data_IF_000401947233
#
_entry.id   IF_000401947233
#
_cell.length_a   1.000
_cell.length_b   1.000
_cell.length_c   1.000
_cell.angle_alpha   90.00
_cell.angle_beta   90.00
_cell.angle_gamma   90.00
#
_symmetry.space_group_name_H-M   'P 1'
#
loop_
_entity.id
_entity.type
_entity.pdbx_description
1 polymer ?
#
# COMPACT_ATOMS: atom_id res chain seq x y z
N UNK A 1 33.13 -43.88 41.05
CA UNK A 1 31.43 -42.77 41.33
C UNK A 1 31.57 -41.56 39.85
N UNK A 2 31.48 -41.68 38.77
CA UNK A 2 31.29 -40.50 37.99
C UNK A 2 29.78 -40.01 37.22
N UNK A 3 29.86 -39.01 37.99
CA UNK A 3 28.08 -38.29 37.73
C UNK A 3 28.46 -37.05 36.06
N UNK A 4 27.24 -37.45 35.26
CA UNK A 4 27.14 -36.92 34.41
C UNK A 4 26.63 -35.47 34.43
N UNK A 5 26.88 -34.47 33.86
CA UNK A 5 26.69 -33.18 33.66
C UNK A 5 25.94 -33.45 32.53
N UNK A 6 24.85 -32.91 33.19
CA UNK A 6 23.30 -32.72 32.09
C UNK A 6 23.63 -31.30 31.43
N UNK A 7 24.25 -31.13 30.41
CA UNK A 7 23.85 -29.40 29.64
C UNK A 7 22.66 -29.40 28.96
N UNK A 8 21.61 -28.58 30.12
CA UNK A 8 20.71 -28.00 29.37
C UNK A 8 20.82 -27.23 28.24
N UNK A 9 21.10 -27.02 26.74
CA UNK A 9 20.78 -25.91 25.96
C UNK A 9 19.14 -25.71 25.60
N UNK A 10 19.07 -24.63 26.64
CA UNK A 10 17.91 -23.77 26.37
C UNK A 10 18.44 -22.91 25.06
N UNK A 11 17.15 -23.60 23.95
CA UNK A 11 16.77 -22.82 22.95
C UNK A 11 16.31 -21.70 23.25
N UNK A 12 16.51 -20.53 23.07
CA UNK A 12 15.57 -19.16 23.08
C UNK A 12 15.52 -18.70 21.45
N UNK A 13 13.90 -19.30 21.34
CA UNK A 13 12.55 -18.90 20.60
C UNK A 13 12.69 -17.16 20.28
N UNK A 14 13.23 -16.73 19.93
CA UNK A 14 13.38 -15.48 19.23
C UNK A 14 12.03 -14.99 19.17
N UNK A 15 10.94 -14.29 19.40
CA UNK A 15 9.69 -14.17 18.28
C UNK A 15 10.42 -13.29 17.51
N UNK A 16 10.24 -13.19 16.34
CA UNK A 16 10.15 -11.72 15.55
C UNK A 16 9.09 -11.65 15.35
N UNK A 17 9.17 -10.56 16.25
CA UNK A 17 7.44 -10.07 16.02
C UNK A 17 7.54 -8.97 14.55
N UNK A 18 6.84 -9.65 13.58
CA UNK A 18 6.56 -8.45 12.40
C UNK A 18 5.94 -6.67 12.84
N UNK A 19 7.25 -6.59 12.88
CA UNK A 19 6.99 -4.90 13.34
C UNK A 19 6.11 -4.46 12.43
N UNK A 20 4.54 -4.19 12.21
CA UNK A 20 3.81 -3.17 11.29
C UNK A 20 4.43 -2.03 11.07
N UNK A 21 4.59 -1.23 10.46
CA UNK A 21 5.41 0.00 9.64
C UNK A 21 4.05 0.83 9.42
N UNK A 22 4.21 1.53 10.48
CA UNK A 22 2.97 3.04 10.56
C UNK A 22 3.23 3.58 9.05
N UNK A 23 2.25 4.07 8.23
CA UNK A 23 1.74 4.26 7.43
C UNK A 23 3.05 5.49 7.27
N UNK A 24 3.56 6.16 6.20
CA UNK A 24 4.92 6.97 5.81
C UNK A 24 3.90 8.22 5.64
N UNK A 25 4.41 9.31 5.85
CA UNK A 25 4.08 10.94 5.67
C UNK A 25 4.16 10.82 4.21
N UNK A 26 2.90 11.36 4.00
CA UNK A 26 2.69 11.79 2.35
C UNK A 26 2.48 13.42 2.20
N UNK A 27 3.68 14.44 2.16
CA UNK A 27 3.86 15.33 2.20
C UNK A 27 4.23 15.79 0.87
N UNK A 28 4.22 17.21 0.57
CA UNK A 28 4.83 18.38 -0.49
C UNK A 28 6.33 17.05 -0.85
N UNK A 29 5.89 16.82 -2.63
CA UNK A 29 6.71 16.13 -2.59
C UNK A 29 7.35 14.42 -2.81
N UNK A 30 6.33 14.06 -1.81
CA UNK A 30 6.54 12.65 -1.74
C UNK A 30 5.90 11.86 -3.29
N UNK A 31 5.10 12.17 -3.94
CA UNK A 31 4.79 11.80 -5.19
C UNK A 31 5.62 11.96 -6.35
N UNK A 32 6.72 12.70 -6.11
CA UNK A 32 7.92 12.83 -6.89
C UNK A 32 8.65 11.68 -6.47
N UNK A 33 9.22 11.14 -5.23
CA UNK A 33 9.43 10.44 -4.15
C UNK A 33 9.51 9.29 -4.26
N UNK A 34 7.93 8.86 -3.67
CA UNK A 34 7.56 7.47 -4.56
C UNK A 34 7.30 7.06 -5.83
N UNK A 35 7.41 8.35 -6.76
CA UNK A 35 7.37 7.80 -8.13
C UNK A 35 8.75 7.20 -8.51
N UNK A 36 10.18 7.96 -7.84
CA UNK A 36 11.37 7.97 -8.53
C UNK A 36 11.72 6.37 -7.64
N UNK A 37 11.28 6.07 -6.41
CA UNK A 37 11.69 4.70 -6.20
C UNK A 37 10.98 3.71 -6.82
N UNK A 38 10.01 3.78 -7.14
CA UNK A 38 9.09 2.51 -8.10
C UNK A 38 9.50 2.87 -9.60
N UNK A 39 10.16 3.44 -10.17
CA UNK A 39 10.73 3.39 -11.47
C UNK A 39 11.45 2.13 -12.04
N UNK A 40 10.80 2.00 -13.15
CA UNK A 40 10.80 0.91 -14.12
C UNK A 40 10.52 -0.08 -13.69
N UNK A 41 9.29 -0.22 -12.24
CA UNK A 41 8.77 -1.48 -11.94
C UNK A 41 7.19 -0.85 -11.90
N UNK A 42 6.57 -1.92 -12.50
CA UNK A 42 4.94 -2.09 -12.66
C UNK A 42 4.49 -1.67 -10.76
N UNK A 43 3.67 -0.85 -11.00
CA UNK A 43 3.43 -0.49 -9.53
C UNK A 43 1.80 0.19 -9.90
N UNK A 44 0.69 -0.56 -8.57
CA UNK A 44 -0.27 0.15 -8.48
C UNK A 44 -0.21 0.50 -7.45
N UNK A 45 -0.93 1.77 -7.30
CA UNK A 45 -1.16 2.37 -6.42
C UNK A 45 -2.36 3.06 -5.80
N UNK A 46 -3.20 2.70 -4.36
CA UNK A 46 -4.20 2.78 -4.44
C UNK A 46 -4.87 3.68 -3.59
N UNK A 47 -5.09 4.77 -3.92
CA UNK A 47 -5.96 5.91 -3.16
C UNK A 47 -7.33 5.72 -2.19
N UNK A 48 -6.95 5.52 -0.99
CA UNK A 48 -8.14 5.33 -0.02
C UNK A 48 -8.69 6.05 1.13
N UNK A 49 -9.41 5.61 1.78
CA UNK A 49 -9.66 6.30 3.16
C UNK A 49 -10.52 5.73 4.50
N UNK A 50 -9.91 6.25 5.52
CA UNK A 50 -11.27 5.40 6.42
C UNK A 50 -12.75 5.68 6.68
N UNK A 51 -13.15 7.38 6.07
CA UNK A 51 -14.17 7.96 6.38
C UNK A 51 -14.39 7.38 4.43
N UNK A 52 -14.16 6.83 3.48
CA UNK A 52 -14.70 6.44 2.53
C UNK A 52 -15.41 4.95 2.32
N UNK A 53 -16.74 4.68 2.60
CA UNK A 53 -17.17 3.38 2.47
C UNK A 53 -17.15 2.67 1.21
N UNK A 54 -17.33 2.78 0.21
CA UNK A 54 -16.60 1.86 -1.00
C UNK A 54 -15.31 1.84 -1.03
N UNK A 55 -14.54 2.33 -0.52
CA UNK A 55 -12.89 2.05 -0.13
C UNK A 55 -13.04 0.92 0.77
N UNK A 56 -13.41 0.77 1.95
CA UNK A 56 -13.50 -0.14 2.88
C UNK A 56 -14.13 -1.54 2.23
N UNK A 57 -15.09 -1.47 1.76
CA UNK A 57 -15.83 -2.69 0.97
C UNK A 57 -14.64 -3.54 0.15
N UNK A 58 -13.84 -2.47 -0.71
CA UNK A 58 -12.93 -2.88 -1.84
C UNK A 58 -11.39 -3.41 -1.25
N UNK A 59 -10.89 -3.01 0.06
CA UNK A 59 -10.22 -3.46 0.52
C UNK A 59 -9.53 -5.05 0.53
N UNK A 60 -10.62 -5.60 1.52
CA UNK A 60 -10.42 -6.86 1.26
C UNK A 60 -10.46 -7.66 0.15
N UNK A 61 -10.83 -7.51 -1.72
CA UNK A 61 -10.11 -7.55 -2.50
C UNK A 61 -8.73 -7.50 -3.00
N UNK A 62 -8.32 -6.00 -2.73
CA UNK A 62 -7.00 -5.83 -2.82
C UNK A 62 -5.81 -6.42 -1.91
N UNK A 63 -6.56 -7.36 -0.58
CA UNK A 63 -5.71 -8.23 0.26
C UNK A 63 -5.90 -9.53 -0.29
N UNK A 64 -6.99 -10.04 -0.96
CA UNK A 64 -7.26 -11.55 -1.86
C UNK A 64 -6.14 -11.19 -3.03
N UNK A 65 -6.20 -9.87 -4.18
CA UNK A 65 -5.43 -10.15 -5.04
C UNK A 65 -3.92 -10.23 -4.67
N UNK A 66 -3.78 -9.80 -3.96
CA UNK A 66 -2.10 -9.38 -3.50
C UNK A 66 -1.79 -10.78 -2.81
N UNK A 67 -2.31 -11.56 -2.14
CA UNK A 67 -2.44 -12.58 -1.56
C UNK A 67 -2.32 -13.83 -3.00
N UNK A 68 -3.05 -13.76 -3.92
CA UNK A 68 -2.69 -14.41 -5.18
C UNK A 68 -1.53 -14.15 -6.37
N UNK A 69 -1.45 -12.67 -6.45
CA UNK A 69 -0.15 -11.61 -6.97
C UNK A 69 1.17 -11.72 -6.08
N UNK A 70 1.70 -11.65 -5.21
CA UNK A 70 2.83 -11.37 -4.26
C UNK A 70 3.85 -10.96 -5.15
N UNK A 71 4.11 -11.27 -6.27
CA UNK A 71 4.89 -10.43 -7.41
C UNK A 71 4.02 -8.71 -7.38
N UNK A 72 3.48 -8.18 -7.09
CA UNK A 72 2.50 -7.25 -7.21
C UNK A 72 3.44 -6.34 -6.53
N UNK A 73 3.39 -5.70 -7.02
CA UNK A 73 3.58 -4.09 -6.29
C UNK A 73 2.70 -2.98 -5.99
N UNK A 74 2.07 -3.26 -4.91
CA UNK A 74 1.18 -2.72 -4.30
C UNK A 74 1.43 -1.30 -3.20
N UNK A 75 1.06 -0.37 -3.66
CA UNK A 75 1.06 1.14 -2.34
C UNK A 75 -0.43 1.68 -2.28
N UNK A 76 -0.78 1.41 -0.77
CA UNK A 76 -1.28 2.33 -0.04
C UNK A 76 -1.55 3.38 0.28
N UNK A 77 -2.58 4.99 0.06
CA UNK A 77 -2.31 6.14 0.09
C UNK A 77 -3.81 6.33 0.73
N UNK A 78 -3.53 6.50 1.85
CA UNK A 78 -4.59 7.34 2.56
C UNK A 78 -4.63 8.36 2.33
N UNK A 79 -5.63 9.54 1.83
CA UNK A 79 -6.12 10.50 1.22
C UNK A 79 -7.69 11.19 1.80
N UNK A 80 -7.76 10.41 3.14
CA UNK A 80 -8.79 11.67 3.65
C UNK A 80 -8.70 13.03 3.88
N UNK A 81 -9.49 13.85 3.88
CA UNK A 81 -9.34 14.66 4.50
C UNK A 81 -8.19 14.96 5.84
N UNK A 82 -7.46 15.78 6.34
CA UNK A 82 -7.13 15.64 7.61
C UNK A 82 -7.75 16.29 7.97
N UNK A 83 -7.43 15.89 10.11
CA UNK A 83 -6.00 15.34 10.41
C UNK A 83 -7.03 13.51 10.29
N UNK A 84 -5.57 12.68 9.48
CA UNK A 84 -5.83 11.49 9.84
C UNK A 84 -4.94 10.66 11.01
N UNK A 85 -5.94 9.86 11.59
CA UNK A 85 -5.39 8.92 13.08
C UNK A 85 -4.37 7.63 12.51
N UNK A 86 -3.09 7.29 12.53
CA UNK A 86 -2.16 6.66 12.54
C UNK A 86 -2.78 5.62 13.17
N UNK A 87 -3.05 5.27 14.45
CA UNK A 87 -3.44 3.81 15.38
C UNK A 87 -4.71 3.59 14.30
N UNK A 88 -5.56 4.20 13.60
CA UNK A 88 -6.61 3.88 13.56
C UNK A 88 -6.43 3.20 11.86
N UNK A 89 -5.64 3.81 11.17
CA UNK A 89 -4.95 3.62 9.84
C UNK A 89 -4.37 2.22 9.82
N UNK A 90 -3.39 1.81 11.04
CA UNK A 90 -2.54 0.71 11.09
C UNK A 90 -3.81 -0.81 11.86
N UNK A 91 -4.89 -0.27 12.83
CA UNK A 91 -5.65 -0.98 12.74
C UNK A 91 -6.22 -1.51 11.34
N UNK A 92 -6.67 -0.18 10.64
CA UNK A 92 -7.31 -1.00 9.47
C UNK A 92 -6.81 -1.62 8.75
N UNK A 93 -5.28 -1.55 8.19
CA UNK A 93 -4.97 -2.33 7.31
C UNK A 93 -4.51 -3.58 7.75
N UNK A 94 -4.52 -3.78 9.25
CA UNK A 94 -4.35 -5.07 10.00
C UNK A 94 -5.15 -5.64 9.95
N UNK A 95 -6.64 -5.26 10.19
CA UNK A 95 -7.96 -5.92 9.99
C UNK A 95 -8.01 -6.42 8.38
N UNK A 96 -7.52 -5.60 7.48
CA UNK A 96 -7.46 -6.16 6.19
C UNK A 96 -6.90 -7.02 5.50
N UNK A 97 -5.91 -7.54 6.46
CA UNK A 97 -4.23 -8.32 6.25
C UNK A 97 -3.75 -7.64 5.06
N UNK A 98 -3.52 -6.21 5.13
CA UNK A 98 -2.45 -5.10 4.23
C UNK A 98 -1.50 -4.63 5.17
N UNK A 99 -0.95 -4.55 6.24
CA UNK A 99 -0.48 -4.46 7.13
C UNK A 99 1.09 -4.32 6.78
N UNK A 100 1.44 -5.04 6.20
CA UNK A 100 2.70 -5.92 5.40
C UNK A 100 3.01 -4.76 3.84
N UNK A 101 1.64 -4.07 3.53
CA UNK A 101 2.03 -3.46 2.51
C UNK A 101 2.81 -1.83 2.21
N UNK A 102 3.51 -1.40 1.61
CA UNK A 102 4.20 -0.13 1.70
C UNK A 102 2.58 0.93 1.80
N UNK A 103 2.66 1.35 2.61
CA UNK A 103 1.08 2.31 3.16
C UNK A 103 2.16 4.26 3.23
N UNK A 104 1.78 4.74 2.58
CA UNK A 104 1.39 6.37 3.11
C UNK A 104 -0.05 6.99 3.55
N UNK A 105 0.33 7.94 4.40
CA UNK A 105 -1.08 8.71 4.77
C UNK A 105 -0.93 10.32 4.29
N UNK A 106 -1.81 10.62 3.88
CA UNK A 106 -1.53 12.16 3.86
C UNK A 106 -1.89 13.23 5.11
N UNK A 107 -0.32 14.00 5.52
CA UNK A 107 -0.27 14.81 6.71
C UNK A 107 -0.31 16.13 6.47
N UNK A 108 -0.13 16.92 5.12
CA UNK A 108 -0.18 18.24 4.83
C UNK A 108 -1.66 18.47 4.96
N UNK A 109 -1.86 19.97 5.50
CA UNK A 109 -3.40 20.77 5.95
C UNK A 109 -3.96 20.68 4.67
N UNK A 110 -3.06 21.16 3.60
CA UNK A 110 -3.24 20.82 2.12
C UNK A 110 -3.39 20.38 0.99
N UNK A 111 -4.37 19.26 1.78
CA UNK A 111 -4.57 17.80 0.89
C UNK A 111 -4.66 18.09 -0.93
N UNK A 112 -5.19 19.44 -1.03
CA UNK A 112 -5.67 19.67 -2.54
C UNK A 112 -4.33 20.27 -3.86
N UNK A 113 -3.40 20.10 -2.24
CA UNK A 113 -1.62 20.36 -2.90
C UNK A 113 -1.44 19.16 -3.25
N UNK A 114 -1.53 18.08 -2.57
CA UNK A 114 -1.22 17.30 -2.56
C UNK A 114 -1.94 16.19 -4.16
N UNK A 115 -3.02 16.72 -4.02
CA UNK A 115 -3.62 15.37 -5.11
C UNK A 115 -3.25 16.44 -6.16
N UNK A 116 -2.93 17.38 -6.42
CA UNK A 116 -2.56 18.11 -7.77
C UNK A 116 -1.56 17.95 -8.09
N UNK A 117 -0.45 17.51 -7.13
CA UNK A 117 1.03 16.96 -7.86
C UNK A 117 0.54 15.79 -7.88
N UNK A 118 -0.05 14.64 -7.75
CA UNK A 118 -0.58 13.49 -8.29
C UNK A 118 -1.15 13.63 -9.68
N UNK A 119 -2.20 13.86 -9.50
CA UNK A 119 -2.92 14.67 -10.96
C UNK A 119 -3.66 15.85 -10.60
N UNK A 120 -3.48 16.77 -11.61
CA UNK A 120 -3.92 18.32 -11.31
C UNK A 120 -5.45 18.21 -11.75
N UNK A 121 -6.07 17.08 -12.23
CA UNK A 121 -7.17 16.69 -12.71
C UNK A 121 -8.47 16.27 -11.76
N UNK A 122 -7.39 15.62 -10.60
CA UNK A 122 -8.48 15.11 -9.29
C UNK A 122 -9.09 15.91 -8.52
N UNK A 123 -10.55 15.88 -8.53
CA UNK A 123 -11.07 16.49 -7.63
C UNK A 123 -10.91 16.07 -6.02
N UNK A 124 -10.15 14.47 -6.39
CA UNK A 124 -10.63 13.91 -4.69
C UNK A 124 -11.11 12.84 -3.69
N UNK A 125 -12.41 12.46 -5.28
CA UNK A 125 -13.09 11.46 -5.57
C UNK A 125 -12.29 9.85 -5.16
N UNK A 126 -12.83 9.37 -4.34
CA UNK A 126 -12.14 7.94 -3.50
C UNK A 126 -13.36 7.54 -3.41
N UNK A 127 -12.87 5.66 -3.91
CA UNK A 127 -11.29 4.68 -4.30
C UNK A 127 -11.05 5.50 -5.52
N UNK A 128 -9.91 5.51 -5.72
CA UNK A 128 -8.40 5.67 -7.07
C UNK A 128 -7.87 5.23 -7.10
N UNK A 129 -7.61 4.42 -8.59
CA UNK A 129 -6.46 3.54 -8.46
C UNK A 129 -5.06 4.35 -9.84
N UNK A 130 -3.79 4.27 -9.51
CA UNK A 130 -3.08 4.23 -10.25
C UNK A 130 -2.16 3.38 -10.99
N UNK A 131 -2.19 3.02 -12.33
CA UNK A 131 -1.28 1.81 -12.67
C UNK A 131 0.00 2.51 -13.13
N UNK A 132 1.12 2.28 -13.16
CA UNK A 132 2.26 3.04 -13.64
C UNK A 132 3.06 1.93 -14.14
N UNK A 133 3.13 2.00 -15.32
CA UNK A 133 3.79 1.09 -15.66
C UNK A 133 5.47 0.93 -16.18
N UNK A 134 6.64 0.72 -16.78
CA UNK A 134 7.87 0.00 -16.82
C UNK A 134 8.24 1.53 -17.15
N UNK A 135 7.75 1.82 -17.89
CA UNK A 135 8.15 3.25 -18.73
C UNK A 135 7.34 4.58 -18.17
N UNK A 136 6.77 4.05 -17.01
CA UNK A 136 6.09 5.48 -16.12
C UNK A 136 5.00 5.90 -16.50
N UNK A 137 4.54 5.35 -17.55
CA UNK A 137 2.94 5.35 -18.02
C UNK A 137 2.24 5.64 -17.27
N UNK A 138 0.77 6.44 -16.53
CA UNK A 138 0.01 5.87 -15.66
C UNK A 138 -1.30 6.01 -16.28
N UNK A 139 -1.86 5.05 -15.96
CA UNK A 139 -3.27 4.51 -16.25
C UNK A 139 -4.02 4.53 -15.13
N UNK A 140 -4.91 5.97 -15.08
CA UNK A 140 -5.81 6.17 -13.79
C UNK A 140 -7.08 4.81 -14.30
N UNK A 141 -7.96 4.56 -12.90
CA UNK A 141 -8.99 3.98 -12.75
C UNK A 141 -9.99 4.91 -11.69
N UNK A 142 -10.81 5.72 -11.72
CA UNK A 142 -11.64 6.40 -10.85
C UNK A 142 -12.42 5.69 -10.11
N UNK A 143 -13.09 6.09 -9.30
CA UNK A 143 -13.99 4.86 -8.30
C UNK A 143 -13.39 3.14 -7.99
N UNK A 144 -13.89 2.28 -7.97
CA UNK A 144 -13.80 1.07 -7.43
C UNK A 144 -13.21 0.63 -8.50
N UNK A 145 -11.91 0.01 -8.60
CA UNK A 145 -11.30 -0.33 -9.31
C UNK A 145 -12.17 -1.58 -9.93
N UNK A 146 -12.01 -2.06 -10.85
CA UNK A 146 -12.31 -3.29 -12.07
C UNK A 146 -11.16 -4.33 -11.27
N UNK A 147 -10.73 -5.10 -10.67
CA UNK A 147 -9.93 -6.08 -10.12
C UNK A 147 -9.58 -6.75 -11.59
N UNK A 148 -10.38 -7.37 -12.21
CA UNK A 148 -9.93 -8.04 -13.57
C UNK A 148 -9.19 -7.32 -14.15
N UNK A 149 -9.86 -6.08 -14.39
CA UNK A 149 -8.54 -5.05 -15.38
C UNK A 149 -6.82 -5.20 -14.73
N UNK A 150 -7.16 -4.54 -13.30
CA UNK A 150 -6.20 -4.78 -12.72
C UNK A 150 -4.64 -5.95 -13.02
N UNK A 151 -5.55 -6.84 -12.62
CA UNK A 151 -5.03 -8.60 -13.42
C UNK A 151 -4.36 -8.61 -14.82
N UNK A 152 -5.25 -8.23 -15.58
CA UNK A 152 -5.19 -8.40 -17.12
C UNK A 152 -3.78 -7.65 -17.23
N UNK A 153 -3.80 -6.19 -16.96
CA UNK A 153 -2.62 -5.19 -16.80
C UNK A 153 -1.53 -5.72 -16.19
N UNK A 154 -1.61 -6.15 -15.03
CA UNK A 154 -0.24 -7.05 -14.60
C UNK A 154 0.12 -7.77 -15.46
N UNK A 155 -0.50 -9.09 -15.70
CA UNK A 155 -0.20 -10.14 -16.80
C UNK A 155 0.38 -9.42 -18.48
N UNK A 156 0.18 -8.13 -18.45
CA UNK A 156 1.13 -7.56 -19.92
C UNK A 156 2.31 -6.90 -19.41
N UNK A 157 2.21 -6.93 -18.19
CA UNK A 157 3.80 -6.41 -17.62
C UNK A 157 4.62 -7.53 -17.45
N UNK A 158 3.99 -8.51 -17.18
CA UNK A 158 4.64 -9.98 -17.18
C UNK A 158 5.70 -10.55 -18.77
N UNK A 159 5.06 -9.79 -19.48
CA UNK A 159 5.12 -10.52 -20.82
C UNK A 159 6.08 -9.68 -21.52
N UNK A 160 6.42 -8.02 -21.46
CA UNK A 160 7.61 -7.57 -21.89
C UNK A 160 8.71 -7.64 -21.33
N UNK A 161 9.25 -8.90 -21.20
CA UNK A 161 10.61 -8.70 -21.01
C UNK A 161 11.17 -9.90 -22.00
#
# INVERSE_FOLDING_TARGET
MRLPIFLALLLSLASFGTATADPLPFERGSWAKLSAAHTGQPTVIHFWGLTCAPCLVEMPQWAALKKARPDMRLVLIAADPVPQDPERLDAALARFGLDAIESWSFTDRFYERLRYEIDSAWAGELPRTVMIDRDGKATVLPGVADLAQVRQWLDAQSKSH
#
